data_IF_307185102828
#
_entry.id   IF_307185102828
#
_cell.length_a   1.000
_cell.length_b   1.000
_cell.length_c   1.000
_cell.angle_alpha   90.00
_cell.angle_beta   90.00
_cell.angle_gamma   90.00
#
_symmetry.space_group_name_H-M   'P 1'
#
loop_
_entity.id
_entity.type
_entity.pdbx_description
1 polymer ?
#
# COMPACT_ATOMS: atom_id res chain seq x y z
N UNK A 1 -7.69 -3.10 21.12
CA UNK A 1 -7.16 -2.02 20.05
C UNK A 1 -6.82 -3.03 18.89
N UNK A 2 -7.47 -2.71 17.77
CA UNK A 2 -6.96 -3.95 16.38
C UNK A 2 -5.74 -3.87 16.04
N UNK A 3 -5.39 -4.61 15.92
CA UNK A 3 -3.93 -5.22 14.87
C UNK A 3 -3.76 -5.81 13.83
N UNK A 4 -3.17 -5.49 12.69
CA UNK A 4 -3.02 -6.56 11.48
C UNK A 4 -1.55 -7.00 11.45
N UNK A 5 -1.24 -8.18 10.94
CA UNK A 5 -0.17 -8.97 10.76
C UNK A 5 0.30 -8.74 9.65
N UNK A 6 1.39 -8.64 8.87
CA UNK A 6 1.73 -9.18 7.87
C UNK A 6 2.92 -10.34 7.93
N UNK A 7 2.97 -11.19 6.99
CA UNK A 7 3.86 -12.13 6.72
C UNK A 7 4.74 -11.47 5.42
N UNK A 8 5.87 -11.02 5.20
CA UNK A 8 6.95 -10.84 4.24
C UNK A 8 7.77 -11.40 4.04
N UNK A 9 8.06 -11.76 2.83
CA UNK A 9 9.82 -12.20 1.83
C UNK A 9 9.96 -11.15 1.11
N UNK A 10 10.70 -11.24 0.25
CA UNK A 10 11.88 -9.95 -0.31
C UNK A 10 10.96 -9.50 -1.21
N UNK A 11 9.83 -9.11 -1.58
CA UNK A 11 8.83 -9.40 -2.68
C UNK A 11 8.12 -7.85 -2.37
N UNK A 12 8.04 -7.05 -2.63
CA UNK A 12 6.69 -6.37 -2.48
C UNK A 12 6.34 -5.38 -3.97
N UNK A 13 4.91 -5.20 -3.28
CA UNK A 13 3.71 -4.17 -4.50
C UNK A 13 4.23 -3.01 -3.66
N UNK A 14 4.64 -1.92 -4.50
CA UNK A 14 4.68 -0.19 -3.90
C UNK A 14 3.58 0.56 -5.44
N UNK A 15 3.28 1.10 -5.06
CA UNK A 15 2.37 2.49 -6.03
C UNK A 15 3.44 3.09 -7.14
N UNK A 16 2.77 2.79 -8.33
CA UNK A 16 3.67 3.12 -9.89
C UNK A 16 4.72 4.57 -9.23
N UNK A 17 3.43 5.66 -9.03
CA UNK A 17 4.28 7.13 -8.59
C UNK A 17 5.16 6.79 -7.67
N UNK A 18 5.28 6.54 -6.80
CA UNK A 18 6.52 5.80 -5.48
C UNK A 18 7.42 5.47 -6.27
N UNK A 19 7.19 4.42 -6.97
CA UNK A 19 8.70 3.75 -7.85
C UNK A 19 9.39 4.89 -8.56
N UNK A 20 8.71 5.18 -9.31
CA UNK A 20 8.96 6.39 -10.28
C UNK A 20 9.70 8.08 -9.95
N UNK A 21 9.48 7.82 -8.34
CA UNK A 21 9.73 9.44 -7.85
C UNK A 21 11.93 8.82 -6.64
N UNK A 22 11.32 7.52 -6.56
CA UNK A 22 12.59 6.72 -6.15
C UNK A 22 14.11 7.15 -6.73
N UNK A 23 14.77 8.08 -6.36
CA UNK A 23 16.05 8.45 -6.62
C UNK A 23 17.43 7.84 -6.49
N UNK A 24 18.40 7.57 -7.22
CA UNK A 24 19.42 6.63 -6.48
C UNK A 24 19.92 6.89 -5.01
N UNK A 25 20.35 6.44 -4.21
CA UNK A 25 20.96 6.61 -3.07
C UNK A 25 19.81 7.28 -1.84
N UNK A 26 18.45 7.49 -2.27
CA UNK A 26 17.56 7.57 -1.21
C UNK A 26 16.84 6.54 -0.45
N UNK A 27 17.46 7.14 1.10
CA UNK A 27 16.42 6.19 2.09
C UNK A 27 14.97 5.99 2.19
N UNK A 28 14.64 5.13 1.67
CA UNK A 28 12.80 4.78 1.81
C UNK A 28 12.32 3.82 2.95
N UNK A 29 11.18 4.10 3.34
CA UNK A 29 10.44 3.10 4.33
C UNK A 29 9.61 2.79 3.61
N UNK A 30 9.38 1.66 3.85
CA UNK A 30 7.98 1.13 3.94
C UNK A 30 7.13 0.78 4.89
N UNK A 31 6.44 1.87 5.09
CA UNK A 31 5.53 1.94 6.67
C UNK A 31 5.35 0.49 7.40
N UNK A 32 5.53 0.56 8.91
CA UNK A 32 5.84 -0.26 10.26
C UNK A 32 6.61 -1.55 9.10
N UNK A 33 7.54 -1.64 8.51
CA UNK A 33 8.52 -2.11 8.15
C UNK A 33 9.66 -2.35 8.24
N UNK A 34 10.00 -1.91 7.06
CA UNK A 34 11.99 -1.62 6.72
C UNK A 34 11.94 -0.59 5.90
N UNK A 35 13.29 -0.33 5.80
CA UNK A 35 14.33 0.93 5.23
C UNK A 35 14.84 0.31 4.18
N UNK A 36 15.21 0.68 3.07
CA UNK A 36 15.56 0.40 1.76
C UNK A 36 16.23 1.54 1.27
N UNK A 37 17.63 0.90 -0.20
CA UNK A 37 17.95 2.11 -0.70
C UNK A 37 18.23 2.21 -1.90
N UNK A 38 18.06 2.25 -2.88
CA UNK A 38 18.54 2.22 -5.01
C UNK A 38 19.66 2.21 -4.50
N UNK A 39 20.26 1.10 -5.26
CA UNK A 39 21.38 0.89 -5.44
C UNK A 39 21.39 0.45 -6.99
N UNK A 40 21.42 1.81 -8.57
CA UNK A 40 20.88 0.76 -9.92
C UNK A 40 19.60 0.59 -10.04
N UNK A 41 19.73 -0.24 -10.21
CA UNK A 41 18.31 -1.22 -10.74
C UNK A 41 18.29 -2.09 -9.23
N UNK A 42 18.69 -2.43 -8.82
CA UNK A 42 18.41 -2.96 -7.13
C UNK A 42 17.96 -2.01 -6.27
N UNK A 43 17.45 -2.34 -5.71
CA UNK A 43 16.29 -2.17 -3.85
C UNK A 43 17.49 -2.89 -2.89
N UNK A 44 18.00 -2.52 -1.84
CA UNK A 44 19.03 -3.21 -1.15
C UNK A 44 18.29 -2.50 0.06
N UNK A 45 18.05 -3.88 1.19
CA UNK A 45 17.91 -3.32 2.82
C UNK A 45 19.07 -2.68 3.14
N UNK A 46 18.13 -1.80 3.91
CA UNK A 46 19.28 -0.51 5.12
C UNK A 46 19.35 -1.16 6.12
N UNK A 47 18.22 -1.17 6.74
CA UNK A 47 17.25 -1.63 8.38
C UNK A 47 16.11 -1.68 8.72
N UNK A 48 15.72 -1.83 9.78
CA UNK A 48 14.55 -1.87 10.02
C UNK A 48 14.39 -0.43 11.30
N UNK A 49 14.88 0.04 11.69
CA UNK A 49 14.82 0.92 12.67
C UNK A 49 14.51 1.82 11.92
N UNK A 50 13.70 2.46 12.75
CA UNK A 50 12.64 3.64 12.86
C UNK A 50 13.68 4.84 12.95
N UNK A 51 14.20 5.29 13.78
CA UNK A 51 15.31 6.36 14.48
C UNK A 51 16.45 6.39 13.37
N UNK A 52 17.13 5.62 12.73
CA UNK A 52 17.49 5.99 11.02
C UNK A 52 16.82 6.76 10.70
N UNK A 53 15.92 5.99 10.03
CA UNK A 53 14.61 6.28 9.09
C UNK A 53 14.49 8.33 9.31
N UNK A 54 14.66 8.10 10.36
CA UNK A 54 14.08 10.00 11.09
C UNK A 54 15.30 10.81 10.71
N UNK A 55 16.51 10.29 10.65
CA UNK A 55 17.64 10.97 10.68
C UNK A 55 17.41 11.13 9.33
N UNK A 56 17.38 10.63 8.08
CA UNK A 56 18.18 10.60 6.78
C UNK A 56 16.99 10.16 5.74
N UNK A 57 16.17 9.29 6.31
CA UNK A 57 14.70 8.89 5.20
C UNK A 57 14.55 10.45 4.43
N UNK A 58 13.81 10.06 3.45
CA UNK A 58 12.88 10.83 2.48
C UNK A 58 11.75 10.62 2.28
N UNK A 59 11.16 9.21 2.07
CA UNK A 59 9.72 9.12 1.84
C UNK A 59 9.32 7.80 3.02
N UNK A 60 8.10 7.85 3.18
CA UNK A 60 7.72 6.30 4.05
C UNK A 60 6.78 6.21 3.01
N UNK A 61 6.38 5.29 2.39
CA UNK A 61 5.28 4.83 1.58
C UNK A 61 4.76 3.37 2.20
N UNK A 62 3.23 3.61 1.38
CA UNK A 62 2.69 1.86 1.71
C UNK A 62 3.63 1.29 0.81
N UNK A 63 2.52 -0.64 1.03
CA UNK A 63 3.24 -0.91 0.54
C UNK A 63 2.26 -2.66 0.75
N UNK A 64 1.92 -3.42 -0.23
CA UNK A 64 1.48 -4.69 0.27
C UNK A 64 2.84 -6.00 -0.17
N UNK A 65 2.88 -6.85 0.55
CA UNK A 65 3.71 -8.53 0.18
C UNK A 65 2.98 -9.37 -0.96
N UNK A 66 4.00 -9.42 -1.95
CA UNK A 66 3.71 -10.54 -3.17
C UNK A 66 3.36 -11.80 -2.24
N UNK A 67 2.28 -12.12 -2.66
CA UNK A 67 1.47 -13.30 -2.11
C UNK A 67 0.13 -13.36 -2.73
N UNK A 68 -0.08 -14.78 -2.76
CA UNK A 68 -1.57 -15.28 -3.45
C UNK A 68 -2.76 -14.53 -2.49
N UNK A 69 -2.97 -14.13 -1.53
CA UNK A 69 -4.01 -13.70 -0.88
C UNK A 69 -4.57 -12.25 -0.94
N UNK A 70 -4.07 -11.84 -1.78
CA UNK A 70 -3.95 -10.15 -2.58
C UNK A 70 -5.60 -10.25 -2.99
N UNK A 71 -6.23 -9.31 -2.76
CA UNK A 71 -7.51 -8.73 -3.52
C UNK A 71 -7.35 -7.81 -4.49
N UNK A 72 -8.31 -8.27 -5.54
CA UNK A 72 -8.04 -6.75 -6.82
C UNK A 72 -9.38 -5.80 -6.13
N UNK A 73 -8.76 -4.97 -6.35
CA UNK A 73 -10.08 -3.65 -5.97
C UNK A 73 -10.07 -2.69 -7.09
N UNK A 74 -11.32 -2.37 -7.11
CA UNK A 74 -11.81 -0.98 -8.27
C UNK A 74 -12.27 0.14 -7.07
N UNK A 75 -11.63 0.92 -7.74
CA UNK A 75 -12.21 2.34 -6.41
C UNK A 75 -12.83 3.28 -7.74
N UNK A 76 -13.97 3.84 -7.89
CA UNK A 76 -14.97 4.96 -8.22
C UNK A 76 -14.25 6.27 -7.85
N UNK A 77 -13.64 7.03 -8.68
CA UNK A 77 -13.07 8.20 -8.72
C UNK A 77 -14.27 9.32 -8.68
N UNK A 78 -14.02 10.52 -7.94
CA UNK A 78 -15.50 11.25 -8.21
C UNK A 78 -15.67 11.93 -9.61
N UNK A 79 -14.33 12.15 -10.13
CA UNK A 79 -14.16 12.09 -11.72
C UNK A 79 -14.91 10.98 -12.75
N UNK A 80 -15.23 10.11 -12.10
CA UNK A 80 -16.46 8.90 -12.57
C UNK A 80 -15.10 8.31 -13.46
N UNK A 81 -13.81 8.08 -12.84
CA UNK A 81 -12.94 7.15 -13.10
C UNK A 81 -12.63 5.98 -12.68
N UNK A 82 -12.37 5.23 -13.26
CA UNK A 82 -12.29 3.77 -12.16
C UNK A 82 -10.55 2.86 -11.96
N UNK A 83 -10.30 3.70 -10.81
CA UNK A 83 -8.78 2.96 -10.40
C UNK A 83 -8.88 1.64 -10.25
N UNK A 84 -8.06 0.70 -10.69
CA UNK A 84 -7.72 -0.62 -10.13
C UNK A 84 -6.14 -0.67 -9.34
N UNK A 85 -6.32 -1.88 -8.16
CA UNK A 85 -5.22 -2.11 -7.86
C UNK A 85 -5.54 -3.28 -6.93
N UNK A 86 -4.68 -3.78 -5.90
CA UNK A 86 -4.80 -4.24 -4.76
C UNK A 86 -4.84 -3.81 -3.72
N UNK A 87 -4.98 -5.08 -2.48
CA UNK A 87 -5.48 -4.88 -1.32
C UNK A 87 -4.92 -5.95 -0.57
N UNK A 88 -5.08 -5.54 1.05
CA UNK A 88 -4.43 -6.59 1.62
C UNK A 88 -5.23 -7.60 1.96
N UNK A 89 -5.68 -8.82 2.35
CA UNK A 89 -6.00 -9.80 2.47
C UNK A 89 -7.85 -9.64 3.15
N UNK A 90 -7.15 -9.08 5.10
CA UNK A 90 -7.91 -8.64 5.71
C UNK A 90 -9.36 -7.12 5.25
N UNK A 91 -9.32 -6.76 3.93
CA UNK A 91 -10.01 -6.31 3.37
C UNK A 91 -11.66 -7.54 3.24
N UNK A 92 -11.41 -8.28 2.70
CA UNK A 92 -12.66 -8.99 2.86
C UNK A 92 -13.75 -9.15 3.78
N UNK A 93 -13.03 -8.67 5.06
CA UNK A 93 -13.93 -8.90 6.45
C UNK A 93 -14.83 -7.46 6.10
N UNK A 94 -14.47 -6.67 5.33
CA UNK A 94 -15.40 -5.43 5.25
C UNK A 94 -16.76 -5.70 5.06
N UNK A 95 -18.16 -5.30 5.19
CA UNK A 95 -19.44 -5.35 4.62
C UNK A 95 -19.65 -4.39 3.79
N UNK A 96 -20.55 -4.50 3.00
CA UNK A 96 -21.07 -3.60 2.15
C UNK A 96 -21.83 -2.21 2.88
N UNK A 97 -21.10 -1.13 2.33
CA UNK A 97 -21.37 0.20 3.29
C UNK A 97 -19.92 0.67 4.29
N UNK A 98 -19.65 -0.44 4.15
CA UNK A 98 -18.48 0.02 5.83
C UNK A 98 -17.43 1.41 4.82
N UNK A 99 -16.94 1.80 5.35
CA UNK A 99 -16.16 2.86 5.44
C UNK A 99 -14.53 2.44 5.57
N UNK A 100 -13.28 2.30 4.94
CA UNK A 100 -12.08 2.04 5.26
C UNK A 100 -11.56 3.55 5.01
N UNK A 101 -9.96 3.43 5.89
CA UNK A 101 -9.12 4.05 4.84
C UNK A 101 -8.06 3.61 4.08
N UNK A 102 -7.77 3.35 3.07
CA UNK A 102 -7.13 3.02 2.06
C UNK A 102 -5.81 3.85 2.13
N UNK A 103 -4.99 3.37 2.68
CA UNK A 103 -3.44 4.24 3.57
C UNK A 103 -2.99 5.16 2.36
N UNK A 104 -2.54 6.55 2.70
CA UNK A 104 -2.20 7.57 1.51
C UNK A 104 -2.91 7.47 0.34
N UNK A 105 -4.06 6.82 0.31
CA UNK A 105 -5.13 7.03 -1.09
C UNK A 105 -6.56 7.71 -0.20
N UNK A 106 -6.95 7.03 0.44
CA UNK A 106 -8.19 8.30 1.16
C UNK A 106 -9.06 7.17 1.80
N UNK A 107 -10.06 7.54 2.31
CA UNK A 107 -11.20 7.10 2.52
C UNK A 107 -12.51 6.47 1.58
N UNK A 108 -13.06 5.51 2.09
CA UNK A 108 -13.30 4.75 0.65
C UNK A 108 -14.96 3.72 1.55
N UNK A 109 -15.77 3.67 0.99
CA UNK A 109 -16.98 2.81 1.11
C UNK A 109 -16.84 2.18 0.20
N UNK A 110 -16.98 0.59 1.07
CA UNK A 110 -17.40 -0.62 0.31
C UNK A 110 -18.72 -0.56 -0.49
N UNK A 111 -18.82 -0.44 -1.63
CA UNK A 111 -19.98 -0.70 -2.79
C UNK A 111 -20.45 -1.88 -2.89
N UNK A 112 -19.66 -2.51 -3.58
CA UNK A 112 -20.28 -4.09 -4.16
C UNK A 112 -18.61 -5.13 -3.20
N UNK A 113 -19.63 -6.34 -3.18
CA UNK A 113 -18.42 -7.37 -3.45
C UNK A 113 -19.11 -8.43 -4.75
N UNK A 114 -17.81 -8.51 -5.67
CA UNK A 114 -17.72 -9.66 -6.45
C UNK A 114 -16.98 -11.12 -6.28
N UNK A 115 -17.00 -11.15 -6.96
CA UNK A 115 -16.53 -12.99 -7.07
C UNK A 115 -14.80 -13.06 -6.93
N UNK A 116 -14.34 -12.04 -7.33
CA UNK A 116 -13.24 -11.94 -8.01
C UNK A 116 -12.47 -10.64 -7.50
N UNK A 117 -13.65 -9.70 -7.54
CA UNK A 117 -12.99 -8.39 -6.90
C UNK A 117 -13.94 -7.34 -5.83
N UNK A 118 -13.70 -6.57 -4.73
CA UNK A 118 -14.22 -5.59 -4.25
C UNK A 118 -14.40 -4.38 -5.31
N UNK A 119 -15.41 -3.64 -5.14
CA UNK A 119 -15.75 -2.07 -5.78
C UNK A 119 -15.94 -0.85 -4.38
N UNK A 120 -14.94 -0.18 -4.50
CA UNK A 120 -14.93 0.71 -3.29
C UNK A 120 -15.32 2.30 -3.94
N UNK A 121 -16.22 2.98 -3.70
CA UNK A 121 -16.31 4.40 -3.74
C UNK A 121 -15.54 5.43 -3.12
N UNK A 122 -14.85 6.59 -3.80
CA UNK A 122 -13.83 7.16 -3.21
C UNK A 122 -14.68 8.16 -2.45
N UNK A 123 -14.04 8.72 -1.05
CA UNK A 123 -14.84 9.72 -0.06
C UNK A 123 -13.59 11.16 -0.23
N UNK A 124 -12.96 11.07 0.83
CA UNK A 124 -11.92 11.94 0.22
C UNK A 124 -10.96 11.95 1.47
N UNK A 125 -9.78 12.30 0.92
CA UNK A 125 -8.57 12.24 1.37
C UNK A 125 -7.93 12.91 2.81
#
# INVERSE_FOLDING_TARGET
KGKRKFITKERFYIAKEDFDSIKEGELIRLMDCLNFRKQGDKFLFDSSDYEIFKKKGKKIIHWLPVQDKLVNVELLMPDNTLAKGLAEHLIKRLKKGDICQLERVGFCRLDKKEKDKLVFWYGHR
#
